data_IF_088973961208
#
_entry.id   IF_088973961208
#
_cell.length_a   1.000
_cell.length_b   1.000
_cell.length_c   1.000
_cell.angle_alpha   90.00
_cell.angle_beta   90.00
_cell.angle_gamma   90.00
#
_symmetry.space_group_name_H-M   'P 1'
#
loop_
_entity.id
_entity.type
_entity.pdbx_description
1 polymer ?
#
# COMPACT_ATOMS: atom_id res chain seq x y z
N UNK A 1 19.49 2.17 12.18
CA UNK A 1 18.70 2.99 11.54
C UNK A 1 18.03 1.75 10.80
N UNK A 2 16.77 1.34 10.18
CA UNK A 2 15.64 0.77 10.13
C UNK A 2 16.05 -0.02 8.32
N UNK A 3 15.69 -0.75 8.06
CA UNK A 3 15.90 -1.21 6.55
C UNK A 3 14.40 -0.41 5.95
N UNK A 4 14.49 0.23 4.91
CA UNK A 4 13.29 0.99 4.14
C UNK A 4 13.15 -0.11 3.30
N UNK A 5 11.66 -0.06 2.86
CA UNK A 5 11.32 -1.55 2.18
C UNK A 5 10.69 -1.51 0.96
N UNK A 6 10.99 -2.15 -0.11
CA UNK A 6 10.61 -1.62 -1.40
C UNK A 6 9.33 -2.99 -1.39
N UNK A 7 8.19 -2.21 -2.04
CA UNK A 7 6.83 -3.12 -1.69
C UNK A 7 6.36 -3.16 -3.28
N UNK A 8 5.85 -4.21 -3.89
CA UNK A 8 5.15 -4.41 -4.75
C UNK A 8 3.53 -4.55 -4.68
N UNK A 9 2.56 -3.64 -5.43
CA UNK A 9 1.38 -3.73 -4.98
C UNK A 9 0.56 -4.12 -6.08
N UNK A 10 0.00 -5.18 -5.87
CA UNK A 10 -1.07 -5.95 -7.07
C UNK A 10 -2.47 -5.15 -6.92
N UNK A 11 -3.03 -5.33 -7.86
CA UNK A 11 -4.22 -4.73 -8.02
C UNK A 11 -5.04 -5.90 -8.72
N UNK A 12 -5.87 -6.81 -7.49
CA UNK A 12 -6.58 -8.04 -7.87
C UNK A 12 -8.29 -7.76 -8.73
N UNK A 13 -8.12 -8.23 -9.66
CA UNK A 13 -9.62 -7.93 -10.10
C UNK A 13 -10.27 -9.36 -10.44
N UNK A 14 -11.86 -9.99 -10.43
CA UNK A 14 -11.56 -11.36 -10.70
C UNK A 14 -10.73 -12.39 -10.55
N UNK A 15 -9.77 -12.79 -9.38
CA UNK A 15 -9.25 -13.13 -9.78
C UNK A 15 -7.63 -13.07 -10.36
N UNK A 16 -7.60 -12.02 -11.40
CA UNK A 16 -6.42 -11.79 -11.61
C UNK A 16 -5.66 -10.53 -11.08
N UNK A 17 -4.56 -10.62 -11.52
CA UNK A 17 -3.27 -8.60 -11.61
C UNK A 17 -4.13 -8.02 -12.45
N UNK A 18 -4.32 -6.91 -12.48
CA UNK A 18 -4.26 -6.06 -13.24
C UNK A 18 -3.70 -4.89 -13.23
N UNK A 19 -3.47 -3.75 -13.85
CA UNK A 19 -2.98 -2.39 -13.74
C UNK A 19 -3.51 -1.64 -14.93
N UNK A 20 -3.82 -0.44 -14.51
CA UNK A 20 -4.29 0.86 -15.36
C UNK A 20 -3.96 2.12 -14.49
N UNK A 21 -3.95 3.14 -15.70
CA UNK A 21 -3.59 4.66 -15.33
C UNK A 21 -5.21 4.82 -14.58
N UNK A 22 -4.94 5.62 -13.20
CA UNK A 22 -6.12 6.00 -12.46
C UNK A 22 -7.30 4.84 -12.78
N UNK A 23 -6.96 4.09 -12.73
CA UNK A 23 -7.99 2.83 -12.34
C UNK A 23 -9.10 2.46 -13.39
N UNK A 24 -8.67 3.17 -14.61
CA UNK A 24 -9.16 3.43 -15.91
C UNK A 24 -8.19 1.78 -17.13
N UNK A 25 -9.15 1.71 -18.08
CA UNK A 25 -8.03 0.70 -18.74
C UNK A 25 -7.48 -0.17 -18.64
N UNK A 26 -7.94 -1.11 -17.66
CA UNK A 26 -7.29 -2.16 -16.70
C UNK A 26 -7.14 -3.40 -17.55
N UNK A 27 -5.43 -3.32 -17.89
CA UNK A 27 -5.12 -4.48 -18.89
C UNK A 27 -4.19 -5.73 -17.57
N UNK A 28 -4.61 -6.87 -18.06
CA UNK A 28 -3.97 -8.59 -17.56
C UNK A 28 -2.70 -8.39 -17.26
N UNK A 29 -1.99 -8.27 -16.10
CA UNK A 29 -0.69 -8.01 -15.36
C UNK A 29 -0.16 -9.58 -14.98
N UNK A 30 -1.09 -10.49 -15.17
CA UNK A 30 -0.83 -12.08 -14.42
C UNK A 30 -1.45 -12.80 -13.77
N UNK A 31 -1.20 -13.58 -13.62
CA UNK A 31 -1.54 -14.37 -12.08
C UNK A 31 -0.72 -14.05 -10.58
N UNK A 32 -1.60 -13.58 -9.82
CA UNK A 32 -0.94 -12.71 -8.75
C UNK A 32 -0.77 -13.88 -7.62
N UNK A 33 -0.37 -15.35 -8.18
CA UNK A 33 0.41 -16.25 -7.04
C UNK A 33 1.47 -16.45 -7.90
N UNK A 34 1.84 -15.98 -8.98
CA UNK A 34 2.87 -16.39 -9.93
C UNK A 34 3.62 -14.90 -9.29
N UNK A 35 2.91 -14.23 -9.64
CA UNK A 35 3.83 -12.88 -9.55
C UNK A 35 4.48 -12.24 -8.05
N UNK A 36 3.34 -13.11 -7.02
CA UNK A 36 3.94 -12.91 -5.69
C UNK A 36 5.46 -13.57 -5.21
N UNK A 37 5.14 -15.00 -5.75
CA UNK A 37 6.05 -15.94 -5.94
C UNK A 37 7.46 -15.19 -6.37
N UNK A 38 7.59 -14.68 -7.68
CA UNK A 38 8.66 -13.64 -8.69
C UNK A 38 9.16 -12.89 -7.54
N UNK A 39 8.08 -12.05 -7.20
CA UNK A 39 8.64 -10.38 -6.36
C UNK A 39 9.30 -11.31 -4.99
N UNK A 40 8.65 -12.22 -4.28
CA UNK A 40 9.24 -12.83 -3.17
C UNK A 40 10.47 -13.26 -3.62
N UNK A 41 11.12 -14.01 -4.12
CA UNK A 41 12.26 -14.76 -5.00
C UNK A 41 13.13 -13.49 -5.70
N UNK A 42 12.69 -12.17 -5.79
CA UNK A 42 13.45 -11.36 -6.47
C UNK A 42 13.90 -10.11 -5.45
N UNK A 43 13.26 -10.59 -4.14
CA UNK A 43 13.93 -9.90 -2.56
C UNK A 43 12.76 -8.83 -2.58
N UNK A 44 11.70 -8.39 -2.70
CA UNK A 44 11.03 -7.80 -2.78
C UNK A 44 11.05 -7.94 -0.89
N UNK A 45 10.84 -6.75 -0.28
CA UNK A 45 10.59 -6.68 1.26
C UNK A 45 9.34 -7.34 2.06
N UNK A 46 7.76 -6.61 1.47
CA UNK A 46 6.90 -7.19 1.90
C UNK A 46 6.18 -6.92 0.42
N UNK A 47 4.53 -7.59 -0.04
CA UNK A 47 3.87 -7.13 -0.64
C UNK A 47 2.50 -6.45 -0.32
N UNK A 48 1.96 -6.01 -1.15
CA UNK A 48 0.23 -5.44 -0.79
C UNK A 48 -0.84 -6.10 -2.20
N UNK A 49 -1.44 -6.86 -1.93
CA UNK A 49 -2.66 -7.03 -2.51
C UNK A 49 -4.29 -6.53 -2.32
N UNK A 50 -4.74 -5.36 -3.09
CA UNK A 50 -5.73 -5.16 -2.92
C UNK A 50 -6.60 -5.02 -3.94
N UNK A 51 -8.02 -5.82 -3.29
CA UNK A 51 -9.16 -6.39 -3.95
C UNK A 51 -9.71 -4.79 -4.23
N UNK A 52 -10.02 -4.75 -5.74
CA UNK A 52 -10.82 -3.87 -6.77
C UNK A 52 -11.93 -4.22 -7.05
N UNK A 53 -12.27 -5.72 -7.20
CA UNK A 53 -13.42 -6.15 -6.97
C UNK A 53 -14.66 -5.73 -5.89
N UNK A 54 -16.16 -5.27 -6.81
CA UNK A 54 -16.81 -4.45 -5.52
C UNK A 54 -18.15 -5.57 -5.26
N UNK A 55 -18.10 -6.92 -5.36
CA UNK A 55 -19.09 -7.52 -5.43
C UNK A 55 -19.01 -8.74 -4.17
N UNK A 56 -20.01 -9.14 -3.60
CA UNK A 56 -20.23 -10.14 -2.26
C UNK A 56 -19.60 -11.43 -2.59
N UNK A 57 -19.63 -11.90 -3.93
CA UNK A 57 -19.44 -12.95 -4.34
C UNK A 57 -18.06 -13.37 -4.97
N UNK A 58 -17.23 -12.39 -4.80
CA UNK A 58 -15.70 -11.99 -5.10
C UNK A 58 -15.23 -11.83 -3.68
N UNK A 59 -15.68 -11.70 -2.62
CA UNK A 59 -14.69 -11.77 -1.56
C UNK A 59 -14.70 -13.03 -0.66
N UNK A 60 -15.48 -14.02 -0.94
CA UNK A 60 -14.99 -15.56 -1.06
C UNK A 60 -13.69 -16.12 -1.55
N UNK A 61 -14.07 -16.06 -3.00
CA UNK A 61 -12.83 -16.03 -3.65
C UNK A 61 -11.29 -15.63 -3.84
N UNK A 62 -11.42 -14.12 -3.40
CA UNK A 62 -10.59 -13.48 -2.70
C UNK A 62 -9.88 -14.02 -1.82
N UNK A 63 -10.45 -14.54 -0.35
CA UNK A 63 -9.88 -14.97 0.53
C UNK A 63 -9.19 -16.21 0.41
N UNK A 64 -10.07 -17.42 -0.70
CA UNK A 64 -9.26 -18.30 -1.63
C UNK A 64 -7.85 -18.06 -2.27
N UNK A 65 -7.97 -16.62 -2.85
CA UNK A 65 -6.83 -16.43 -3.37
C UNK A 65 -5.76 -16.13 -2.49
N UNK A 66 -6.00 -15.60 -1.41
CA UNK A 66 -5.21 -15.29 0.21
C UNK A 66 -4.53 -16.33 0.77
N UNK A 67 -5.47 -17.20 1.13
CA UNK A 67 -4.45 -18.55 0.86
C UNK A 67 -3.73 -19.55 0.46
N UNK A 68 -4.13 -18.95 -1.42
CA UNK A 68 -3.51 -19.52 -2.03
C UNK A 68 -1.85 -18.62 -2.11
N UNK A 69 -1.89 -17.21 -2.36
CA UNK A 69 -0.70 -16.36 -2.18
C UNK A 69 -0.34 -16.84 -0.44
N UNK A 70 -0.22 -16.85 0.48
CA UNK A 70 0.24 -17.55 1.88
C UNK A 70 0.94 -18.88 1.98
N UNK A 71 0.28 -19.73 1.02
CA UNK A 71 1.22 -20.86 0.79
C UNK A 71 2.34 -21.19 -0.28
N UNK A 72 2.49 -20.15 -0.72
CA UNK A 72 3.54 -19.83 -2.16
C UNK A 72 4.70 -18.34 -2.00
N UNK A 73 4.52 -17.57 -0.77
CA UNK A 73 5.90 -16.69 -0.54
C UNK A 73 6.12 -16.63 0.93
N UNK A 74 7.24 -16.16 0.97
CA UNK A 74 8.13 -16.55 2.43
C UNK A 74 7.98 -15.06 2.99
N UNK A 75 7.35 -13.81 2.20
CA UNK A 75 7.84 -12.24 2.85
C UNK A 75 6.27 -12.03 3.13
N UNK A 76 6.60 -11.41 4.31
CA UNK A 76 4.76 -10.44 4.81
C UNK A 76 4.05 -9.93 3.46
N UNK A 77 3.10 -9.94 3.54
CA UNK A 77 2.05 -9.43 2.68
C UNK A 77 0.89 -8.80 3.36
N UNK A 78 0.32 -7.58 3.03
CA UNK A 78 -0.71 -6.89 3.19
C UNK A 78 -2.07 -6.85 2.48
N UNK A 79 -3.49 -7.31 2.89
CA UNK A 79 -4.25 -7.47 1.63
C UNK A 79 -4.64 -5.95 1.91
N UNK A 80 -5.96 -5.36 0.96
CA UNK A 80 -6.91 -4.27 0.93
C UNK A 80 -7.82 -4.51 -0.08
N UNK A 81 -8.87 -3.70 0.43
CA UNK A 81 -9.88 -4.10 -0.17
C UNK A 81 -10.88 -4.50 0.28
N UNK A 82 -12.22 -4.00 -0.28
CA UNK A 82 -13.45 -4.46 0.68
C UNK A 82 -13.66 -4.99 1.83
N UNK A 83 -13.14 -4.42 2.98
CA UNK A 83 -13.02 -4.66 3.86
C UNK A 83 -13.72 -3.57 4.62
N UNK A 84 -15.14 -4.26 5.98
CA UNK A 84 -15.80 -2.86 6.30
C UNK A 84 -16.04 -3.33 7.61
N UNK A 85 -16.01 -4.77 8.18
CA UNK A 85 -16.02 -5.00 9.72
C UNK A 85 -14.75 -5.44 9.77
N UNK A 86 -15.13 -5.95 11.40
CA UNK A 86 -14.13 -6.97 12.00
C UNK A 86 -13.94 -7.87 11.76
N UNK A 87 -14.92 -8.88 11.37
CA UNK A 87 -14.83 -10.49 10.75
C UNK A 87 -14.52 -10.37 9.48
N UNK A 88 -14.43 -9.36 8.43
CA UNK A 88 -13.08 -8.89 7.42
C UNK A 88 -12.18 -9.06 7.34
N UNK A 89 -11.71 -8.58 8.35
CA UNK A 89 -10.51 -8.92 9.19
C UNK A 89 -9.52 -9.73 9.49
N UNK A 90 -10.72 -10.67 10.63
CA UNK A 90 -10.54 -11.75 11.00
C UNK A 90 -10.34 -13.51 9.78
N UNK A 91 -11.24 -12.79 9.08
CA UNK A 91 -11.21 -13.82 7.69
C UNK A 91 -10.55 -13.88 7.20
N UNK A 92 -9.40 -12.64 6.53
CA UNK A 92 -8.02 -12.14 5.86
C UNK A 92 -7.03 -12.67 6.33
N UNK A 93 -6.57 -12.10 8.01
CA UNK A 93 -5.65 -12.88 8.83
C UNK A 93 -5.67 -14.52 9.07
N UNK A 94 -6.93 -15.24 9.15
CA UNK A 94 -7.16 -16.62 9.07
C UNK A 94 -6.94 -17.32 7.73
N UNK A 95 -6.87 -16.71 6.86
CA UNK A 95 -6.31 -17.36 5.59
C UNK A 95 -5.05 -16.64 5.10
N UNK A 96 -4.29 -15.96 6.15
CA UNK A 96 -2.61 -16.21 5.93
C UNK A 96 -2.24 -14.74 5.71
N UNK A 97 -2.70 -13.61 5.86
CA UNK A 97 -2.18 -12.35 5.61
C UNK A 97 -2.12 -11.64 7.01
N UNK A 98 -0.84 -11.22 6.78
CA UNK A 98 0.30 -10.28 7.98
C UNK A 98 -0.02 -9.22 8.10
N UNK A 99 -0.92 -8.03 7.22
CA UNK A 99 -1.29 -6.96 7.79
C UNK A 99 -2.73 -7.09 6.68
N UNK A 100 -3.87 -5.87 7.22
CA UNK A 100 -5.05 -5.78 6.70
C UNK A 100 -4.94 -4.19 6.23
N UNK A 101 -5.33 -3.15 5.32
CA UNK A 101 -5.45 -2.44 4.27
C UNK A 101 -6.86 -1.39 4.38
N UNK A 102 -6.67 -0.72 5.70
CA UNK A 102 -8.30 0.25 5.28
C UNK A 102 -8.48 1.40 5.14
N UNK A 103 -8.73 2.00 4.38
CA UNK A 103 -8.44 3.57 3.99
C UNK A 103 -10.75 3.97 4.24
N UNK A 104 -11.29 3.66 2.99
CA UNK A 104 -13.03 4.66 3.26
C UNK A 104 -13.93 3.57 4.60
N UNK A 105 -13.64 2.69 4.82
CA UNK A 105 -14.62 1.59 5.70
C UNK A 105 -13.68 2.59 7.03
N UNK A 106 -12.39 3.05 7.25
CA UNK A 106 -11.71 3.31 8.65
C UNK A 106 -12.27 5.09 8.77
N UNK A 107 -12.21 5.42 7.15
CA UNK A 107 -13.17 6.93 7.37
C UNK A 107 -14.68 7.44 7.65
N UNK A 108 -14.85 6.20 7.23
CA UNK A 108 -16.42 6.31 7.65
C UNK A 108 -16.71 5.75 9.04
N UNK A 109 -16.08 4.95 9.53
CA UNK A 109 -16.41 4.61 10.73
C UNK A 109 -14.75 4.01 11.18
N UNK A 110 -14.04 5.48 11.68
CA UNK A 110 -12.66 5.32 12.40
C UNK A 110 -12.42 4.45 13.54
N UNK A 111 -13.77 3.93 14.68
CA UNK A 111 -13.24 2.57 15.25
C UNK A 111 -12.99 1.57 14.82
N UNK A 112 -13.55 1.15 13.48
CA UNK A 112 -12.63 -0.03 13.33
C UNK A 112 -11.49 -0.05 13.25
N UNK A 113 -10.39 0.92 13.31
CA UNK A 113 -8.83 0.93 13.43
C UNK A 113 -8.91 0.70 15.04
N UNK A 114 -9.42 0.97 15.85
CA UNK A 114 -9.37 1.12 17.21
C UNK A 114 -9.90 -0.63 17.56
N UNK A 115 -10.36 -1.15 16.76
CA UNK A 115 -11.38 -2.31 16.71
C UNK A 115 -9.69 -3.56 16.32
N UNK A 116 -9.41 -3.19 15.46
CA UNK A 116 -8.09 -3.71 14.71
C UNK A 116 -6.97 -3.83 15.74
N UNK A 117 -6.65 -2.64 15.71
CA UNK A 117 -5.93 -2.59 16.93
C UNK A 117 -5.65 -3.33 18.74
N UNK A 118 -6.80 -3.09 19.12
CA UNK A 118 -7.15 -3.74 20.31
C UNK A 118 -7.16 -5.38 20.10
N UNK A 119 -7.71 -5.83 18.84
CA UNK A 119 -8.16 -7.77 18.52
C UNK A 119 -7.02 -8.18 18.21
N UNK A 120 -6.12 -7.28 17.34
CA UNK A 120 -5.16 -8.37 16.88
C UNK A 120 -3.75 -7.96 16.95
N UNK A 121 -3.58 -6.23 17.35
CA UNK A 121 -2.60 -5.41 17.44
C UNK A 121 -2.21 -4.50 16.50
N UNK A 122 -1.88 -3.43 16.27
CA UNK A 122 -1.65 -2.33 15.57
C UNK A 122 -0.95 -2.30 14.36
N UNK A 123 0.35 -3.38 14.88
CA UNK A 123 0.99 -3.83 13.85
C UNK A 123 0.25 -4.70 12.38
N UNK A 124 -0.77 -5.28 12.55
CA UNK A 124 -1.89 -5.65 11.60
C UNK A 124 -2.90 -4.51 10.81
N UNK A 125 -2.51 -3.45 11.41
CA UNK A 125 -3.39 -2.49 10.88
C UNK A 125 -2.74 -1.09 10.09
N UNK A 126 -2.74 -1.30 8.72
CA UNK A 126 -2.39 -0.20 7.96
C UNK A 126 -3.60 0.57 7.53
N UNK A 127 -3.33 1.76 7.61
CA UNK A 127 -4.47 3.19 7.35
C UNK A 127 -4.21 3.79 6.01
N UNK A 128 -4.56 3.10 4.91
CA UNK A 128 -4.45 3.62 3.51
C UNK A 128 -5.05 5.07 3.38
N UNK A 129 -4.72 5.77 2.79
CA UNK A 129 -5.15 7.12 2.33
C UNK A 129 -5.17 7.43 0.96
N UNK A 130 -5.62 7.82 0.08
CA UNK A 130 -5.54 8.53 -0.89
C UNK A 130 -5.79 9.91 -0.46
N UNK A 131 -5.09 10.73 -1.18
CA UNK A 131 -5.20 12.10 -0.64
C UNK A 131 -4.76 12.72 -2.73
N UNK A 132 -5.15 14.14 -2.56
CA UNK A 132 -5.23 14.92 -3.71
C UNK A 132 -4.96 16.62 -2.69
N UNK A 133 -3.71 16.86 -3.37
CA UNK A 133 -3.64 18.20 -3.19
C UNK A 133 -4.67 19.13 -3.97
N UNK A 134 -5.17 19.96 -2.97
CA UNK A 134 -6.15 20.98 -3.54
C UNK A 134 -6.27 22.34 -3.33
N UNK A 135 -6.50 23.72 -3.38
CA UNK A 135 -6.24 24.77 -2.70
C UNK A 135 -6.03 25.16 -1.42
N UNK A 136 -6.89 24.64 -0.56
CA UNK A 136 -6.72 24.20 0.69
C UNK A 136 -5.63 23.18 1.59
N UNK A 137 -5.20 22.82 0.48
CA UNK A 137 -4.45 21.56 1.14
C UNK A 137 -4.56 20.27 0.67
N UNK A 138 -4.38 18.99 1.61
CA UNK A 138 -3.92 18.00 1.02
C UNK A 138 -5.92 16.93 1.48
N UNK A 139 -6.42 16.61 0.62
CA UNK A 139 -7.55 16.13 1.17
C UNK A 139 -7.98 14.72 0.55
N UNK A 140 -8.67 14.36 1.96
CA UNK A 140 -8.72 12.59 1.55
C UNK A 140 -9.70 12.04 0.53
N UNK A 141 -9.50 11.32 0.15
CA UNK A 141 -10.53 10.70 -0.90
C UNK A 141 -11.23 9.50 -0.16
N UNK A 142 -12.29 8.61 -0.41
CA UNK A 142 -12.77 7.11 -0.45
C UNK A 142 -13.05 6.60 -1.86
N UNK A 143 -13.44 5.18 -2.33
CA UNK A 143 -13.85 4.27 -2.89
C UNK A 143 -13.28 4.53 -4.24
N UNK A 144 -10.95 4.40 -4.02
CA UNK A 144 -10.04 4.38 -4.99
C UNK A 144 -9.80 6.18 -5.53
N UNK A 145 -10.41 6.80 -4.46
CA UNK A 145 -9.99 8.14 -4.99
C UNK A 145 -11.14 9.10 -5.86
N UNK A 146 -12.99 8.49 -5.88
CA UNK A 146 -13.65 8.74 -6.38
C UNK A 146 -14.68 9.59 -5.57
N UNK A 147 -14.18 9.61 -4.48
CA UNK A 147 -15.78 10.42 -3.44
C UNK A 147 -14.55 11.18 -2.73
N UNK A 148 -14.87 12.86 -2.52
CA UNK A 148 -13.60 14.04 -1.74
C UNK A 148 -14.40 13.79 -0.49
N UNK A 149 -13.79 13.77 0.45
CA UNK A 149 -14.27 13.75 2.12
C UNK A 149 -13.97 15.21 2.16
N UNK A 150 -14.74 15.35 3.50
CA UNK A 150 -14.42 16.95 4.59
C UNK A 150 -12.71 16.62 5.40
N UNK A 151 -12.25 15.45 5.59
CA UNK A 151 -11.36 14.98 6.06
C UNK A 151 -9.75 15.62 5.22
N UNK A 152 -8.71 15.78 6.15
CA UNK A 152 -7.57 16.39 5.45
C UNK A 152 -6.61 15.36 5.91
N UNK A 153 -5.39 14.98 4.84
CA UNK A 153 -4.66 14.33 4.99
C UNK A 153 -3.79 14.38 6.88
N UNK A 154 -3.50 15.06 6.85
CA UNK A 154 -1.89 15.22 8.21
C UNK A 154 -3.15 15.20 9.31
N UNK A 155 -4.66 15.67 9.29
CA UNK A 155 -5.30 15.80 10.52
C UNK A 155 -5.89 14.19 10.50
N UNK A 156 -6.35 13.19 9.48
CA UNK A 156 -6.51 11.91 9.30
C UNK A 156 -5.10 10.71 9.82
N UNK A 157 -4.43 11.30 9.29
CA UNK A 157 -3.28 10.09 9.42
C UNK A 157 -3.22 10.46 11.29
N UNK A 158 -2.82 11.89 11.58
CA UNK A 158 -2.62 11.77 13.77
C UNK A 158 -3.80 10.97 13.99
N UNK A 159 -5.27 11.01 13.30
CA UNK A 159 -6.43 10.81 14.25
C UNK A 159 -6.21 8.68 13.72
N UNK A 160 -5.34 8.49 13.15
CA UNK A 160 -5.76 7.46 12.83
C UNK A 160 -4.30 6.43 13.21
N UNK A 161 -3.15 7.28 13.70
CA UNK A 161 -2.27 6.71 14.68
C UNK A 161 -2.75 6.66 15.96
N UNK A 162 -3.24 7.44 16.09
CA UNK A 162 -3.98 8.03 17.80
C UNK A 162 -4.58 6.83 18.16
N UNK A 163 -5.59 6.09 17.46
CA UNK A 163 -6.39 5.13 17.18
C UNK A 163 -5.95 3.46 16.92
N UNK A 164 -4.74 3.38 16.47
CA UNK A 164 -3.53 3.00 17.06
C UNK A 164 -3.72 1.88 15.57
N UNK A 165 -3.29 2.69 14.46
CA UNK A 165 -2.86 2.34 13.07
C UNK A 165 -1.42 2.13 13.87
N UNK A 166 -0.77 0.85 13.15
CA UNK A 166 0.38 0.74 12.85
C UNK A 166 1.52 0.98 11.95
N UNK A 167 1.08 1.54 10.52
CA UNK A 167 1.57 2.04 9.72
C UNK A 167 0.18 3.34 8.70
N UNK A 168 1.26 4.11 8.06
CA UNK A 168 0.07 4.89 6.95
C UNK A 168 0.56 4.76 5.86
N UNK A 169 -0.31 4.14 4.73
CA UNK A 169 0.32 3.83 3.22
C UNK A 169 -0.64 5.27 2.52
N UNK A 170 0.32 6.28 2.35
CA UNK A 170 -0.24 7.31 1.37
C UNK A 170 -0.18 7.04 0.27
N UNK A 171 -1.17 7.40 -0.88
CA UNK A 171 -1.17 7.17 -2.40
C UNK A 171 -1.80 8.74 -2.28
N UNK A 172 -0.63 9.29 -2.89
CA UNK A 172 -0.96 10.72 -3.51
C UNK A 172 -1.48 10.72 -5.42
N UNK A 173 -2.86 10.71 -5.39
CA UNK A 173 -3.39 11.07 -6.40
C UNK A 173 -3.18 11.68 -7.84
N UNK A 174 -2.21 12.77 -7.44
CA UNK A 174 -1.83 13.74 -8.91
C UNK A 174 -0.50 13.11 -9.14
N UNK A 175 -0.11 11.93 -8.32
CA UNK A 175 1.47 11.35 -8.98
C UNK A 175 1.35 9.80 -9.48
N UNK A 176 -0.48 9.40 -8.94
CA UNK A 176 -0.23 8.29 -9.29
C UNK A 176 -0.42 7.73 -10.64
N UNK A 177 0.22 6.95 -11.44
CA UNK A 177 0.04 6.24 -13.09
C UNK A 177 1.32 8.08 -13.48
N UNK A 178 1.59 8.72 -12.97
CA UNK A 178 2.24 9.70 -13.41
C UNK A 178 3.72 9.68 -14.20
N UNK A 179 4.52 8.99 -13.14
CA UNK A 179 6.11 8.55 -13.26
C UNK A 179 6.93 9.50 -12.93
N UNK A 180 6.04 10.87 -12.40
CA UNK A 180 7.15 11.98 -11.97
C UNK A 180 7.65 12.16 -10.71
N UNK A 181 7.72 11.01 -9.95
CA UNK A 181 8.35 10.66 -8.32
C UNK A 181 6.97 10.34 -7.46
N UNK A 182 7.23 10.56 -6.39
CA UNK A 182 6.47 10.46 -5.35
C UNK A 182 6.13 11.90 -4.85
N UNK A 183 5.11 12.25 -3.70
CA UNK A 183 4.80 13.37 -2.85
C UNK A 183 5.71 13.83 -2.02
N UNK A 184 6.88 13.98 -2.10
CA UNK A 184 7.95 14.07 -1.36
C UNK A 184 7.64 15.20 -0.11
N UNK A 185 7.14 16.19 -0.51
CA UNK A 185 7.09 17.39 0.63
C UNK A 185 5.84 16.89 1.69
N UNK A 186 4.94 16.49 1.14
CA UNK A 186 3.99 15.81 1.62
C UNK A 186 4.54 14.62 2.87
N UNK A 187 5.07 13.17 2.37
CA UNK A 187 5.72 12.07 2.87
C UNK A 187 6.81 12.91 4.12
N UNK A 188 7.17 13.65 3.40
CA UNK A 188 8.34 14.22 4.46
C UNK A 188 7.63 15.30 5.81
N UNK A 189 6.53 15.80 5.53
CA UNK A 189 5.77 15.84 7.04
C UNK A 189 5.20 15.33 7.39
N UNK A 190 4.69 13.90 6.81
CA UNK A 190 3.93 12.67 7.37
C UNK A 190 4.96 11.79 8.25
N UNK A 191 5.88 11.95 7.89
CA UNK A 191 7.47 11.48 8.50
C UNK A 191 7.83 11.90 10.07
N UNK A 192 7.80 13.19 9.37
CA UNK A 192 8.72 13.81 10.60
C UNK A 192 7.54 14.59 12.11
N UNK A 193 6.04 14.20 11.72
CA UNK A 193 5.11 14.58 12.38
C UNK A 193 4.38 13.53 12.94
N UNK A 194 4.70 12.12 12.35
CA UNK A 194 3.98 11.07 12.98
C UNK A 194 5.13 9.70 13.53
N UNK A 195 5.08 9.06 14.74
CA UNK A 195 5.53 7.92 15.21
C UNK A 195 5.54 6.48 14.70
N UNK A 196 4.91 6.28 13.01
CA UNK A 196 4.51 5.00 13.08
C UNK A 196 4.80 4.96 11.19
N UNK A 197 5.72 3.87 10.86
CA UNK A 197 6.00 3.96 9.51
C UNK A 197 5.05 4.98 8.51
N UNK A 198 5.63 5.19 7.35
CA UNK A 198 5.09 5.80 6.54
C UNK A 198 5.54 4.95 5.29
N UNK A 199 4.12 4.51 4.47
CA UNK A 199 4.80 4.00 2.80
C UNK A 199 4.40 4.79 2.15
N UNK A 200 5.22 5.10 1.03
CA UNK A 200 5.40 6.14 0.14
C UNK A 200 4.19 5.26 -1.20
N UNK A 201 3.50 5.54 -1.58
CA UNK A 201 2.38 5.37 -2.82
C UNK A 201 2.14 6.50 -3.87
N UNK A 202 2.04 5.89 -5.36
CA UNK A 202 1.85 7.18 -6.07
C UNK A 202 3.01 8.22 -6.50
N UNK A 203 3.54 7.26 -7.96
CA UNK A 203 4.69 8.46 -8.80
C UNK A 203 5.71 7.60 -9.49
N UNK A 204 5.91 6.50 -8.82
CA UNK A 204 7.38 5.60 -9.01
C UNK A 204 7.66 5.24 -11.03
N UNK A 205 8.99 5.67 -11.04
CA UNK A 205 9.09 5.79 -12.73
C UNK A 205 10.07 5.62 -13.13
N UNK A 206 11.56 5.95 -11.83
CA UNK A 206 12.82 5.27 -11.96
C UNK A 206 13.53 5.33 -10.59
N UNK A 207 14.61 4.78 -10.58
CA UNK A 207 15.36 4.58 -9.62
C UNK A 207 15.36 5.56 -8.60
N UNK A 208 15.74 6.56 -9.41
CA UNK A 208 15.97 7.87 -8.71
C UNK A 208 14.73 8.63 -7.67
N UNK A 209 13.50 7.81 -8.14
CA UNK A 209 12.35 8.84 -7.19
C UNK A 209 11.74 7.59 -6.12
N UNK A 210 12.62 6.53 -5.97
CA UNK A 210 12.60 5.77 -4.77
C UNK A 210 14.10 6.30 -3.27
N UNK A 211 15.32 6.80 -4.05
CA UNK A 211 15.89 7.16 -3.64
C UNK A 211 15.80 8.32 -2.97
N UNK A 212 14.77 9.89 -3.66
CA UNK A 212 14.45 10.70 -3.22
C UNK A 212 13.48 10.43 -2.06
N UNK A 213 12.64 9.21 -2.46
CA UNK A 213 11.08 9.15 -1.33
C UNK A 213 12.20 9.14 0.03
N UNK A 214 13.29 8.22 0.10
CA UNK A 214 13.90 8.02 1.15
C UNK A 214 14.69 8.97 1.71
N UNK A 215 15.13 10.04 0.84
CA UNK A 215 15.84 10.55 1.54
C UNK A 215 15.14 12.37 1.65
N UNK A 216 14.65 12.36 0.45
CA UNK A 216 13.92 13.78 1.05
C UNK A 216 12.05 13.51 1.51
N UNK A 217 12.05 12.62 1.20
CA UNK A 217 10.61 11.89 1.53
C UNK A 217 10.31 11.44 3.18
N UNK A 218 11.66 11.09 3.79
CA UNK A 218 11.87 10.59 4.91
C UNK A 218 11.18 9.15 5.21
N UNK A 219 10.07 8.83 3.83
CA UNK A 219 9.71 7.52 3.66
C UNK A 219 10.26 6.21 4.26
N UNK A 220 9.71 5.13 5.39
CA UNK A 220 10.13 4.20 5.48
C UNK A 220 9.54 2.88 4.69
N UNK A 221 8.82 3.00 3.76
CA UNK A 221 8.31 2.06 2.48
C UNK A 221 8.46 2.97 1.29
N UNK A 222 8.49 2.71 -0.25
CA UNK A 222 8.39 2.56 -1.56
C UNK A 222 7.45 1.54 -2.02
N UNK A 223 5.75 1.43 -1.95
CA UNK A 223 4.66 1.07 -2.65
C UNK A 223 4.83 1.35 -4.29
N UNK A 224 5.02 0.40 -5.32
CA UNK A 224 4.95 0.57 -6.76
C UNK A 224 3.85 -0.61 -7.31
N UNK A 225 3.63 -0.56 -8.45
CA UNK A 225 2.87 -1.39 -9.08
C UNK A 225 3.74 -1.45 -10.65
N UNK A 226 3.06 -0.80 -11.36
CA UNK A 226 3.46 -0.80 -13.00
C UNK A 226 5.21 -0.89 -13.54
N UNK A 227 6.23 -0.10 -12.34
CA UNK A 227 7.48 -0.11 -12.72
C UNK A 227 7.65 -1.61 -12.36
N UNK A 228 7.35 -2.52 -11.78
CA UNK A 228 7.83 -3.65 -11.35
C UNK A 228 7.29 -4.82 -12.70
N UNK A 229 5.69 -4.59 -12.10
CA UNK A 229 4.56 -5.55 -13.61
C UNK A 229 5.43 -5.61 -14.61
N UNK A 230 5.90 -4.41 -15.30
CA UNK A 230 6.32 -4.26 -16.82
C UNK A 230 7.71 -4.62 -16.70
N UNK A 231 8.09 -4.35 -15.76
CA UNK A 231 9.81 -5.16 -15.62
C UNK A 231 10.43 -4.05 -16.15
N UNK A 232 10.18 -2.59 -15.77
CA UNK A 232 10.72 -1.43 -16.44
C UNK A 232 11.56 -1.41 -15.24
N UNK A 233 11.63 -1.80 -13.90
CA UNK A 233 12.92 -1.41 -12.80
C UNK A 233 13.08 -3.21 -12.50
N UNK A 234 13.28 -3.89 -12.56
CA UNK A 234 14.08 -5.22 -11.66
C UNK A 234 14.05 -4.73 -10.52
N UNK A 235 13.41 -5.07 -9.52
CA UNK A 235 13.72 -5.58 -7.69
C UNK A 235 15.38 -5.25 -7.28
N UNK A 236 16.16 -6.46 -7.37
CA UNK A 236 17.16 -6.77 -7.44
C UNK A 236 18.17 -5.41 -7.73
N UNK A 237 18.17 -5.08 -9.11
CA UNK A 237 18.73 -3.57 -9.44
C UNK A 237 18.63 -2.14 -8.82
N UNK A 238 17.03 -2.74 -8.45
CA UNK A 238 17.03 -1.21 -7.44
C UNK A 238 17.03 -1.33 -6.15
N UNK A 239 17.36 -2.56 -5.37
CA UNK A 239 18.16 -2.26 -3.92
C UNK A 239 19.24 -2.41 -4.51
N UNK A 240 20.16 -2.76 -5.40
CA UNK A 240 21.94 -2.61 -4.99
C UNK A 240 21.97 -1.07 -5.47
N UNK A 241 21.24 -0.34 -6.72
CA UNK A 241 21.38 1.15 -7.08
C UNK A 241 20.94 1.87 -5.12
N UNK A 242 19.81 1.56 -4.83
CA UNK A 242 19.59 1.89 -3.27
C UNK A 242 20.87 1.78 -2.09
N UNK A 243 21.48 0.72 -2.20
CA UNK A 243 22.54 0.46 -1.32
C UNK A 243 24.18 0.64 -1.92
N UNK A 244 24.20 1.41 -2.77
CA UNK A 244 25.77 1.94 -3.46
C UNK A 244 25.15 3.19 -3.31
N UNK A 245 24.18 3.82 -3.06
CA UNK A 245 23.74 4.94 -2.08
C UNK A 245 23.95 5.56 -0.99
N UNK A 246 23.95 4.43 0.17
CA UNK A 246 24.36 3.84 1.42
C UNK A 246 22.84 4.24 1.96
N UNK A 247 21.54 4.26 1.27
CA UNK A 247 20.40 3.71 1.94
C UNK A 247 20.51 2.25 2.88
N UNK A 248 19.92 2.25 3.29
CA UNK A 248 19.90 1.46 4.48
C UNK A 248 18.58 0.24 3.61
N UNK A 249 19.19 -1.04 3.11
CA UNK A 249 18.05 -1.85 2.27
C UNK A 249 18.78 -3.12 2.34
N UNK A 250 17.59 -3.96 2.53
CA UNK A 250 17.96 -5.69 2.92
C UNK A 250 18.21 -6.60 1.01
N UNK A 251 19.17 -6.71 0.81
CA UNK A 251 19.84 -7.57 -0.25
C UNK A 251 18.82 -8.84 -0.49
#
# INVERSE_FOLDING_TARGET
>A
MLAKRIIPCLDIRDGRTVKGTNFVNLRDAGDPVELGRLYSEQGADELVFLDITASFEGRKTFTELVERIAANISIPFTVGGGIHELKDVERLLSAGADKVSVNSAAIKNPDLIDQIALNFGSQVCVAAIDAKQMPEGWRCFLNGGRVPTDRMLFEWAHEAQERGAGEILFTSMDHDGVKQGFANDALRKLSDELTIPIIASGGAGAKEHFRDTFIEGHADAALAASVFHFGEIPIPELKQYLCGLNIPIRL
#
